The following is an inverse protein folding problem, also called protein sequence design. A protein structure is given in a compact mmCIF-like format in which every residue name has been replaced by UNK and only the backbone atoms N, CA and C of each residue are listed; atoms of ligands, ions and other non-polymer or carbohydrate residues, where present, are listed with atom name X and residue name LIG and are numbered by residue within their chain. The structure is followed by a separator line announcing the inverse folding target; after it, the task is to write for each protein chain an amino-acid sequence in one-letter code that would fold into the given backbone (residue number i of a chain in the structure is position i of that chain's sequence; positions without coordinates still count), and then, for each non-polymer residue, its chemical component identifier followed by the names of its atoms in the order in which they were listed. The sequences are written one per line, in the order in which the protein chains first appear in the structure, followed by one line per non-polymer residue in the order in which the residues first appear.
data_IF_468354062049
#
_entry.id   IF_468354062049
#
_cell.length_a   1.000
_cell.length_b   1.000
_cell.length_c   1.000
_cell.angle_alpha   90.00
_cell.angle_beta   90.00
_cell.angle_gamma   90.00
#
_symmetry.space_group_name_H-M   'P 1'
#
loop_
_entity.id
_entity.type
_entity.pdbx_description
1 polymer ?
#
# COMPACT_ATOMS: atom_id res chain seq x y z
N UNK A 1 -5.85 -11.66 -0.62
CA UNK A 1 -5.19 -12.26 -2.40
C UNK A 1 -4.46 -10.96 -2.49
N UNK A 2 -3.21 -11.09 -3.53
CA UNK A 2 -2.12 -10.51 -3.49
C UNK A 2 -2.09 -9.84 -5.13
N UNK A 3 -1.85 -8.70 -4.72
CA UNK A 3 -2.09 -7.75 -6.20
C UNK A 3 -1.04 -7.21 -6.53
N UNK A 4 -0.11 -6.15 -7.66
CA UNK A 4 0.82 -5.71 -7.63
C UNK A 4 0.00 -4.06 -7.70
N UNK A 5 0.69 -3.24 -7.51
CA UNK A 5 0.19 -1.39 -7.10
C UNK A 5 1.78 -0.66 -6.87
N UNK A 6 1.55 0.51 -6.97
CA UNK A 6 1.94 1.40 -7.28
C UNK A 6 1.96 2.25 -6.42
N UNK A 7 2.89 3.11 -5.46
CA UNK A 7 2.68 4.29 -4.41
C UNK A 7 3.32 5.09 -5.54
N UNK A 8 2.25 6.46 -5.68
CA UNK A 8 2.75 7.30 -6.41
C UNK A 8 2.48 8.31 -5.47
N UNK A 9 1.65 8.36 -4.17
CA UNK A 9 1.73 9.51 -3.53
C UNK A 9 1.48 9.26 -2.02
N UNK A 10 2.00 10.12 -1.47
CA UNK A 10 1.67 10.57 0.35
C UNK A 10 0.83 9.10 0.39
N UNK A 11 1.49 8.48 1.17
CA UNK A 11 1.02 6.79 1.88
C UNK A 11 1.32 6.70 3.46
N UNK A 12 0.84 7.14 4.17
CA UNK A 12 1.08 7.01 5.46
C UNK A 12 0.50 6.07 6.66
N UNK A 13 1.15 5.26 7.15
CA UNK A 13 0.74 4.17 8.20
C UNK A 13 0.99 4.67 10.16
N UNK A 14 0.42 4.35 10.70
CA UNK A 14 0.91 4.11 11.73
C UNK A 14 1.25 2.86 12.43
N UNK A 15 2.49 2.65 13.11
CA UNK A 15 3.11 1.27 13.62
C UNK A 15 2.75 1.90 15.63
N UNK A 16 1.71 0.96 16.08
CA UNK A 16 0.82 1.23 17.32
C UNK A 16 0.19 3.07 17.36
N UNK A 17 1.21 3.28 18.73
CA UNK A 17 0.89 4.35 19.25
C UNK A 17 2.39 5.43 18.49
N UNK A 18 3.22 5.16 17.50
CA UNK A 18 4.13 6.00 17.03
C UNK A 18 3.97 7.58 15.94
N UNK A 19 4.49 7.85 15.46
CA UNK A 19 4.50 8.54 14.40
C UNK A 19 3.91 7.60 13.03
N UNK A 20 2.92 8.89 12.52
CA UNK A 20 2.86 8.45 11.00
C UNK A 20 4.12 8.28 9.93
N UNK A 21 4.13 6.78 9.42
CA UNK A 21 5.37 6.40 9.00
C UNK A 21 5.20 6.76 7.36
N UNK A 22 5.74 7.37 6.55
CA UNK A 22 4.93 7.42 4.80
C UNK A 22 5.94 6.44 4.36
N UNK A 23 4.86 5.74 3.59
CA UNK A 23 5.52 4.99 2.27
C UNK A 23 6.49 5.29 1.38
N UNK A 24 7.74 4.98 0.99
CA UNK A 24 8.81 5.33 -0.05
C UNK A 24 7.33 5.29 -1.07
N UNK A 25 7.82 6.13 -2.63
CA UNK A 25 7.21 6.06 -3.92
C UNK A 25 8.34 4.82 -4.50
N UNK A 26 7.33 3.77 -5.15
CA UNK A 26 7.43 2.78 -5.83
C UNK A 26 6.55 1.62 -5.77
N UNK A 27 7.12 0.71 -6.56
CA UNK A 27 6.39 -0.88 -6.63
C UNK A 27 5.84 -1.29 -5.62
N UNK A 28 4.56 -2.10 -5.09
CA UNK A 28 4.72 -2.74 -4.06
C UNK A 28 3.59 -3.25 -4.34
N UNK A 29 3.30 -4.34 -3.17
CA UNK A 29 2.18 -5.67 -3.14
C UNK A 29 1.33 -5.01 -2.62
N UNK A 30 0.21 -5.30 -2.51
CA UNK A 30 -0.83 -5.24 -1.92
C UNK A 30 -2.03 -6.39 -1.55
N UNK A 31 -2.14 -6.79 -0.63
CA UNK A 31 -2.90 -7.93 -0.06
C UNK A 31 -4.17 -7.53 0.63
N UNK A 32 -4.67 -7.35 -0.03
CA UNK A 32 -6.28 -7.54 0.35
C UNK A 32 -7.23 -8.47 0.89
N UNK A 33 -7.46 -8.21 2.16
CA UNK A 33 -8.47 -8.69 3.28
C UNK A 33 -10.03 -8.45 3.32
N UNK A 34 -11.11 -9.07 3.90
CA UNK A 34 -12.03 -8.47 4.33
C UNK A 34 -12.45 -6.83 4.98
N UNK A 35 -11.39 -7.00 5.91
CA UNK A 35 -10.78 -6.11 7.03
C UNK A 35 -9.77 -5.36 6.56
N UNK A 36 -8.89 -5.09 6.27
CA UNK A 36 -7.62 -4.60 6.17
C UNK A 36 -6.72 -4.97 4.81
N UNK A 37 -5.80 -3.79 4.75
CA UNK A 37 -4.98 -4.49 3.49
C UNK A 37 -3.54 -4.47 3.65
N UNK A 38 -2.36 -5.36 3.20
CA UNK A 38 -1.03 -5.37 3.80
C UNK A 38 -0.56 -4.75 2.80
N UNK A 39 0.20 -3.65 2.55
CA UNK A 39 1.14 -3.05 1.75
C UNK A 39 2.75 -3.55 1.95
N UNK A 40 3.27 -4.65 1.13
CA UNK A 40 4.56 -4.70 1.17
C UNK A 40 5.17 -4.11 0.21
N UNK A 41 6.36 -3.23 0.15
CA UNK A 41 7.39 -2.26 -0.54
C UNK A 41 8.98 -2.95 -0.47
N UNK A 42 9.75 -2.80 -1.69
CA UNK A 42 11.57 -2.81 -1.04
C UNK A 42 11.82 -1.37 -1.84
N UNK A 43 12.52 -1.06 -0.52
CA UNK A 43 13.71 0.24 -0.68
C UNK A 43 14.93 -0.19 -0.27
N UNK A 44 15.77 -0.30 -1.42
CA UNK A 44 17.23 -0.45 -1.70
C UNK A 44 17.16 -2.11 -1.28
N UNK A 45 17.48 -2.47 -0.11
CA UNK A 45 17.61 -3.79 0.20
C UNK A 45 16.41 -4.01 1.59
N UNK A 46 15.97 -3.12 1.60
CA UNK A 46 15.11 -3.76 3.13
C UNK A 46 13.97 -3.65 2.11
N UNK A 47 12.85 -4.91 2.96
CA UNK A 47 11.38 -4.80 2.70
C UNK A 47 10.68 -4.39 3.86
N UNK A 48 9.96 -3.45 3.70
CA UNK A 48 8.83 -3.28 4.41
C UNK A 48 7.61 -3.34 4.02
N UNK A 49 6.74 -3.98 5.52
CA UNK A 49 5.28 -4.45 5.11
C UNK A 49 4.55 -3.79 5.93
N UNK A 50 2.79 -3.39 6.00
CA UNK A 50 2.19 -2.83 7.00
C UNK A 50 0.93 -2.83 7.11
N UNK A 51 0.33 -3.61 7.67
CA UNK A 51 -1.75 -3.16 7.75
C UNK A 51 -2.14 -1.95 7.66
N UNK A 52 -3.20 -1.89 6.66
CA UNK A 52 -3.77 -1.08 7.13
C UNK A 52 -5.38 -0.91 7.02
N UNK A 53 -6.45 -0.44 7.44
CA UNK A 53 -7.65 -0.74 7.06
C UNK A 53 -7.89 -0.38 5.45
N UNK A 54 -8.99 -1.54 5.90
CA UNK A 54 -9.10 -1.07 3.70
C UNK A 54 -10.25 0.34 3.61
N UNK A 55 -10.65 0.67 4.50
CA UNK A 55 -11.08 2.25 4.51
C UNK A 55 -10.32 2.67 3.96
N UNK A 56 -8.85 3.13 4.82
CA UNK A 56 -8.16 3.97 4.11
C UNK A 56 -7.28 3.76 3.02
N UNK A 57 -6.61 2.26 2.74
CA UNK A 57 -6.38 2.03 1.44
C UNK A 57 -7.55 1.95 0.13
N UNK A 58 -8.77 2.31 0.61
CA UNK A 58 -9.31 2.91 -0.47
C UNK A 58 -9.47 3.94 -0.54
N UNK A 59 -9.44 4.92 0.60
CA UNK A 59 -9.15 6.23 0.07
C UNK A 59 -8.01 6.99 -0.52
N UNK A 60 -6.62 6.38 -0.21
CA UNK A 60 -5.17 6.42 -0.91
C UNK A 60 -5.69 5.96 -2.97
N UNK A 61 -6.35 4.99 -2.56
CA UNK A 61 -6.50 4.20 -4.50
C UNK A 61 -7.22 5.68 -4.89
N UNK A 62 -8.36 5.62 -4.12
CA UNK A 62 -9.41 7.12 -4.99
C UNK A 62 -8.96 8.07 -5.29
N UNK A 63 -7.99 8.99 -4.20
CA UNK A 63 -6.81 9.72 -4.37
C UNK A 63 -5.76 10.03 -4.90
N UNK A 64 -5.09 8.84 -5.72
CA UNK A 64 -4.22 8.52 -6.87
C UNK A 64 -3.56 8.60 -6.00
N UNK A 65 -2.97 8.32 -4.94
CA UNK A 65 -2.01 7.99 -3.88
C UNK A 65 -1.33 6.56 -4.42
N UNK A 66 -2.46 5.48 -4.66
CA UNK A 66 -1.64 4.51 -4.69
C UNK A 66 -2.47 3.80 -6.14
N UNK A 67 -1.89 3.17 -6.76
CA UNK A 67 -2.30 2.60 -8.02
C UNK A 67 -1.72 1.11 -8.14
N UNK A 68 -3.30 0.54 -8.09
CA UNK A 68 -3.56 -1.19 -8.64
C UNK A 68 -2.92 -1.39 -10.27
N UNK A 69 -1.95 -2.08 -10.10
CA UNK A 69 -1.17 -2.38 -11.32
C UNK A 69 -1.99 -3.94 -11.74
N UNK A 70 -3.61 -3.18 -12.62
CA UNK A 70 -4.25 -4.37 -13.00
C UNK A 70 -4.26 -4.30 -14.20
N UNK A 71 -3.31 -5.57 -13.94
CA UNK A 71 -3.21 -6.85 -15.38
C UNK A 71 -4.42 -7.48 -15.64
N UNK A 72 -5.55 -6.81 -16.45
CA UNK A 72 -6.29 -7.24 -17.20
C UNK A 72 -5.86 -8.08 -18.39
N UNK A 73 -5.92 -8.88 -18.45
CA UNK A 73 -5.31 -9.99 -19.76
C UNK A 73 -6.44 -9.67 -20.91
N UNK A 74 -5.84 -8.71 -22.18
CA UNK A 74 -6.95 -8.54 -23.09
C UNK A 74 -7.63 -9.72 -23.94
#
# INVERSE_FOLDING_TARGET
MVKSAHIKGKVTYREGDGAHITIPLGPCEVEETAQDVTISWVDGETHGSTAIPIGDFKRYVSSRAIELVTTEPA
#
